data_IF_216500053733
#
_entry.id   IF_216500053733
#
_cell.length_a   1.000
_cell.length_b   1.000
_cell.length_c   1.000
_cell.angle_alpha   90.00
_cell.angle_beta   90.00
_cell.angle_gamma   90.00
#
_symmetry.space_group_name_H-M   'P 1'
#
loop_
_entity.id
_entity.type
_entity.pdbx_description
1 polymer ?
#
# COMPACT_ATOMS: atom_id res chain seq x y z
N UNK A 1 17.94 -4.65 -4.06
CA UNK A 1 18.39 -3.52 -3.77
C UNK A 1 17.06 -2.84 -4.30
N UNK A 2 15.85 -3.46 -5.38
CA UNK A 2 15.01 -3.46 -6.27
C UNK A 2 13.65 -3.03 -5.30
N UNK A 3 13.49 -4.00 -4.13
CA UNK A 3 12.88 -3.52 -3.40
C UNK A 3 12.94 -2.51 -2.19
N UNK A 4 14.08 -2.38 -1.79
CA UNK A 4 13.92 -1.22 -0.80
C UNK A 4 13.89 0.30 -1.30
N UNK A 5 14.65 -0.12 -2.57
CA UNK A 5 14.52 1.58 -3.30
C UNK A 5 12.67 1.96 -3.69
N UNK A 6 11.79 0.66 -4.04
CA UNK A 6 10.37 0.66 -4.10
C UNK A 6 9.87 1.30 -2.50
N UNK A 7 10.32 0.74 -1.44
CA UNK A 7 9.62 1.12 -0.01
C UNK A 7 9.83 2.56 -0.17
N UNK A 8 11.13 3.19 -0.31
CA UNK A 8 11.43 4.62 -0.33
C UNK A 8 10.70 5.07 -1.04
N UNK A 9 10.48 4.89 -2.13
CA UNK A 9 9.81 5.75 -3.30
C UNK A 9 8.15 5.61 -2.70
N UNK A 10 7.62 4.36 -2.04
CA UNK A 10 6.03 4.47 -1.78
C UNK A 10 6.28 5.19 -0.17
N UNK A 11 7.31 5.46 0.93
CA UNK A 11 6.97 6.33 1.70
C UNK A 11 7.53 7.39 1.32
N UNK A 12 8.09 7.99 0.36
CA UNK A 12 7.77 9.52 0.03
C UNK A 12 6.74 10.05 -0.78
N UNK A 13 5.90 9.10 -1.57
CA UNK A 13 4.79 9.10 -2.14
C UNK A 13 3.74 9.16 -1.00
N UNK A 14 3.81 8.59 0.11
CA UNK A 14 2.43 8.26 1.03
C UNK A 14 2.93 9.67 2.19
N UNK A 15 4.14 10.37 2.43
CA UNK A 15 4.39 11.24 3.05
C UNK A 15 3.88 12.95 2.45
N UNK A 16 4.17 13.07 1.18
CA UNK A 16 3.01 13.46 0.27
C UNK A 16 2.05 13.81 0.36
N UNK A 17 1.21 12.08 0.58
CA UNK A 17 -0.32 12.68 0.77
C UNK A 17 -0.86 12.69 1.90
N UNK A 18 0.10 12.22 2.89
CA UNK A 18 -0.26 12.66 4.40
C UNK A 18 -0.26 14.30 4.03
N UNK A 19 0.11 15.09 3.39
CA UNK A 19 0.34 16.16 3.37
C UNK A 19 -0.85 17.43 2.72
N UNK A 20 -2.14 16.04 1.94
CA UNK A 20 -3.06 16.76 1.42
C UNK A 20 -3.62 18.08 1.79
N UNK A 21 -4.04 19.01 1.61
CA UNK A 21 -5.29 19.82 1.99
C UNK A 21 -6.44 20.34 1.36
N UNK A 22 -7.17 20.39 1.92
CA UNK A 22 -8.55 21.18 1.10
C UNK A 22 -8.09 21.73 0.10
N UNK A 23 -7.50 22.36 -0.68
CA UNK A 23 -6.87 23.48 -1.57
C UNK A 23 -5.95 22.60 -2.12
N UNK A 24 -5.64 21.15 -2.35
CA UNK A 24 -4.30 20.49 -3.02
C UNK A 24 -4.68 20.35 -4.35
N UNK A 25 -3.86 20.44 -5.35
CA UNK A 25 -4.57 20.60 -6.86
C UNK A 25 -4.83 18.76 -7.30
N UNK A 26 -5.59 18.61 -8.28
CA UNK A 26 -5.85 17.09 -8.21
C UNK A 26 -4.87 16.47 -8.82
N UNK A 27 -3.97 17.01 -9.20
CA UNK A 27 -2.86 16.40 -10.40
C UNK A 27 -1.47 15.63 -9.16
N UNK A 28 -1.32 16.66 -8.23
CA UNK A 28 -0.43 16.10 -7.00
C UNK A 28 -0.84 15.08 -6.36
N UNK A 29 -2.16 14.83 -6.24
CA UNK A 29 -2.84 13.85 -5.47
C UNK A 29 -2.70 12.32 -6.40
N UNK A 30 -3.33 12.63 -7.65
CA UNK A 30 -2.90 11.76 -8.45
C UNK A 30 -1.27 11.54 -8.78
N UNK A 31 -0.65 12.67 -9.05
CA UNK A 31 1.39 11.96 -9.14
C UNK A 31 1.56 11.22 -7.99
N UNK A 32 1.50 11.82 -6.31
CA UNK A 32 1.57 11.06 -5.37
C UNK A 32 1.13 10.26 -4.76
N UNK A 33 -0.50 9.43 -5.58
CA UNK A 33 -0.94 7.99 -5.20
C UNK A 33 0.11 7.35 -6.62
N UNK A 34 0.58 7.55 -8.05
CA UNK A 34 1.05 7.18 -8.39
C UNK A 34 2.82 6.92 -8.32
N UNK A 35 3.11 7.75 -7.09
CA UNK A 35 4.94 7.03 -6.97
C UNK A 35 4.35 5.94 -6.07
N UNK A 36 3.48 6.06 -5.20
CA UNK A 36 3.03 4.79 -3.77
C UNK A 36 2.55 3.65 -4.75
N UNK A 37 2.16 3.61 -5.78
CA UNK A 37 1.49 2.64 -6.91
C UNK A 37 2.64 2.20 -7.52
N UNK A 38 3.51 2.36 -8.01
CA UNK A 38 5.13 2.51 -8.56
C UNK A 38 5.64 1.92 -7.25
N UNK A 39 5.90 2.32 -6.52
CA UNK A 39 6.86 1.57 -5.15
C UNK A 39 6.24 0.30 -5.07
N UNK A 40 5.15 0.01 -4.71
CA UNK A 40 4.47 -1.39 -4.05
C UNK A 40 5.05 -2.02 -5.31
N UNK A 41 4.13 -1.44 -6.49
CA UNK A 41 4.43 -2.66 -7.93
C UNK A 41 5.84 -3.12 -7.28
N UNK A 42 6.43 -2.70 -8.16
CA UNK A 42 8.49 -2.81 -7.94
C UNK A 42 8.80 -4.38 -6.23
N UNK A 43 7.95 -3.94 -5.51
CA UNK A 43 7.92 -4.71 -3.85
C UNK A 43 7.63 -6.12 -4.55
N UNK A 44 6.35 -5.74 -5.28
CA UNK A 44 5.48 -7.30 -5.38
C UNK A 44 6.39 -7.76 -6.56
N UNK A 45 6.53 -7.30 -7.56
CA UNK A 45 7.59 -8.08 -8.64
C UNK A 45 8.31 -8.93 -8.24
N UNK A 46 9.35 -8.14 -7.11
CA UNK A 46 10.36 -8.66 -6.88
C UNK A 46 10.33 -9.80 -5.65
N UNK A 47 8.89 -9.59 -4.94
CA UNK A 47 8.78 -11.15 -4.09
C UNK A 47 8.17 -12.01 -4.39
N UNK A 48 7.69 -11.71 -5.42
CA UNK A 48 7.39 -13.14 -6.37
C UNK A 48 8.43 -13.87 -6.89
N UNK A 49 8.79 -13.06 -7.37
CA UNK A 49 10.26 -13.22 -8.01
C UNK A 49 11.40 -14.23 -7.35
N UNK A 50 11.62 -13.93 -5.91
CA UNK A 50 12.21 -14.86 -5.14
C UNK A 50 11.37 -15.77 -4.72
N UNK A 51 10.73 -15.89 -4.42
CA UNK A 51 9.71 -16.86 -3.63
C UNK A 51 10.01 -17.93 -4.84
N UNK A 52 9.94 -18.12 -5.89
CA UNK A 52 9.79 -19.00 -7.21
C UNK A 52 11.30 -19.18 -7.54
N UNK A 53 12.38 -18.55 -7.11
CA UNK A 53 13.40 -18.97 -7.01
C UNK A 53 13.74 -19.81 -6.06
N UNK A 54 13.12 -19.94 -4.83
CA UNK A 54 13.46 -20.76 -3.43
C UNK A 54 12.37 -21.96 -3.46
N UNK A 55 11.37 -21.82 -4.54
CA UNK A 55 10.61 -23.16 -4.51
C UNK A 55 10.84 -24.50 -5.10
N UNK A 56 10.71 -25.59 -5.34
CA UNK A 56 10.71 -26.45 -6.10
C UNK A 56 9.56 -26.38 -7.16
N UNK A 57 9.47 -26.77 -8.58
CA UNK A 57 8.77 -26.67 -9.29
C UNK A 57 7.28 -27.19 -9.10
N UNK A 58 7.17 -28.14 -8.40
CA UNK A 58 5.78 -28.79 -7.69
C UNK A 58 5.04 -27.48 -6.81
N UNK A 59 5.62 -27.26 -6.08
CA UNK A 59 5.23 -25.99 -4.73
C UNK A 59 5.20 -24.55 -4.96
N UNK A 60 5.37 -24.29 -6.05
CA UNK A 60 5.36 -23.12 -6.65
C UNK A 60 4.13 -22.32 -6.62
N UNK A 61 3.03 -22.92 -6.91
CA UNK A 61 1.79 -22.77 -6.83
C UNK A 61 1.39 -22.90 -5.46
N UNK A 62 1.50 -23.45 -4.64
CA UNK A 62 1.19 -23.12 -3.07
C UNK A 62 1.95 -21.95 -2.31
N UNK A 63 3.43 -21.89 -2.80
CA UNK A 63 4.19 -20.37 -2.40
C UNK A 63 3.35 -19.24 -2.88
N UNK A 64 2.90 -19.07 -3.97
CA UNK A 64 2.49 -18.17 -4.81
C UNK A 64 1.32 -17.97 -3.70
N UNK A 65 0.43 -18.50 -3.55
CA UNK A 65 -0.73 -18.47 -3.45
C UNK A 65 -0.94 -18.10 -1.63
N UNK A 66 0.07 -18.80 -0.94
CA UNK A 66 0.39 -18.04 -0.08
C UNK A 66 0.53 -16.70 0.43
N UNK A 67 1.59 -15.96 -0.53
CA UNK A 67 1.83 -14.91 -0.81
C UNK A 67 0.78 -13.97 -1.13
N UNK A 68 0.11 -14.37 -2.26
CA UNK A 68 -1.63 -13.14 -2.72
C UNK A 68 -2.23 -13.39 -1.01
N UNK A 69 -2.65 -14.49 -0.59
CA UNK A 69 -3.74 -14.72 0.56
C UNK A 69 -3.32 -13.88 1.74
N UNK A 70 -1.75 -13.49 1.74
CA UNK A 70 -1.00 -12.74 2.79
C UNK A 70 -1.80 -10.90 2.39
N UNK A 71 -1.50 -10.79 1.33
CA UNK A 71 -1.87 -9.60 0.63
C UNK A 71 -3.14 -9.44 0.51
N UNK A 72 -4.12 -10.31 0.20
CA UNK A 72 -5.54 -10.15 0.31
C UNK A 72 -6.04 -10.06 2.29
N UNK A 73 -5.50 -10.36 2.51
CA UNK A 73 -5.73 -10.66 4.14
C UNK A 73 -5.22 -9.38 4.81
N UNK A 74 -4.23 -8.29 4.62
CA UNK A 74 -3.30 -7.46 4.84
C UNK A 74 -4.54 -6.01 3.40
N UNK A 75 -4.52 -6.22 2.60
CA UNK A 75 -5.51 -5.32 2.15
C UNK A 75 -6.75 -4.88 2.99
N UNK A 76 -7.74 -6.02 2.83
CA UNK A 76 -8.75 -6.01 3.84
C UNK A 76 -8.46 -5.55 5.35
N UNK A 77 -8.02 -5.36 5.89
CA UNK A 77 -7.12 -5.00 6.93
C UNK A 77 -7.04 -3.43 7.32
N UNK A 78 -6.46 -3.09 6.00
CA UNK A 78 -5.56 -1.65 6.08
C UNK A 78 -6.79 -1.14 4.98
N UNK A 79 -7.96 -1.37 4.38
CA UNK A 79 -9.37 -0.82 3.87
C UNK A 79 -9.74 -0.75 5.07
N UNK A 80 -9.90 -1.40 6.02
CA UNK A 80 -11.14 -1.48 7.31
C UNK A 80 -10.25 -0.82 7.86
N UNK A 81 -8.99 -0.49 8.64
CA UNK A 81 -8.42 0.09 9.39
C UNK A 81 -8.88 1.58 8.65
N UNK A 82 -8.54 2.18 8.00
CA UNK A 82 -8.24 3.61 7.48
C UNK A 82 -9.90 3.76 6.64
N UNK A 83 -10.83 2.86 6.60
CA UNK A 83 -12.25 3.42 6.47
C UNK A 83 -12.72 3.94 7.75
N UNK A 84 -12.58 2.94 8.83
CA UNK A 84 -13.16 3.54 9.89
C UNK A 84 -12.25 4.73 10.50
N UNK A 85 -10.98 4.66 10.45
CA UNK A 85 -10.37 6.22 10.92
C UNK A 85 -11.30 7.56 10.01
N UNK A 86 -11.26 7.00 8.73
CA UNK A 86 -11.84 8.51 7.84
C UNK A 86 -13.53 8.39 7.82
N UNK A 87 -13.77 6.99 8.41
CA UNK A 87 -15.54 7.42 8.56
C UNK A 87 -16.12 7.87 10.06
N UNK A 88 -15.21 8.29 11.35
CA UNK A 88 -14.89 8.13 12.34
C UNK A 88 -14.43 9.61 12.36
N UNK A 89 -13.90 10.10 11.30
CA UNK A 89 -13.28 11.48 11.24
C UNK A 89 -13.97 11.91 10.63
N UNK A 90 -14.53 11.73 9.23
CA UNK A 90 -15.62 12.70 8.47
C UNK A 90 -16.49 12.73 9.83
N UNK A 91 -17.27 11.96 10.05
CA UNK A 91 -18.42 12.02 11.36
C UNK A 91 -18.59 13.47 12.16
N UNK A 92 -17.19 13.11 12.42
CA UNK A 92 -16.82 13.98 13.74
C UNK A 92 -16.31 15.50 13.44
N UNK A 93 -16.17 15.59 11.95
CA UNK A 93 -15.46 16.69 11.76
C UNK A 93 -16.58 17.50 11.11
N UNK A 94 -18.02 16.47 10.46
CA UNK A 94 -19.05 17.48 9.93
C UNK A 94 -19.53 18.11 11.31
N UNK A 95 -19.99 16.88 12.31
CA UNK A 95 -20.75 17.21 13.57
C UNK A 95 -20.21 18.56 14.14
N UNK A 96 -19.44 19.01 14.16
CA UNK A 96 -18.33 20.51 14.44
C UNK A 96 -18.86 20.74 14.23
N UNK A 97 -19.20 20.82 12.67
CA UNK A 97 -18.95 22.14 11.67
C UNK A 97 -20.73 22.59 11.68
N UNK A 98 -21.04 21.49 11.49
CA UNK A 98 -22.72 21.06 10.99
C UNK A 98 -22.96 20.39 12.23
N UNK A 99 -23.46 20.75 13.37
CA UNK A 99 -24.61 19.60 14.37
C UNK A 99 -25.96 19.17 13.83
N UNK A 100 -26.96 20.04 13.38
CA UNK A 100 -27.98 19.69 12.94
C UNK A 100 -28.00 18.84 11.65
N UNK A 101 -26.76 18.68 11.08
CA UNK A 101 -26.91 17.97 9.75
C UNK A 101 -26.88 16.33 9.70
N UNK A 102 -27.85 15.68 8.65
CA UNK A 102 -28.62 14.31 8.81
C UNK A 102 -27.23 13.48 8.31
N UNK A 103 -26.96 12.85 9.17
CA UNK A 103 -25.31 12.01 9.20
C UNK A 103 -25.67 10.85 8.25
N UNK A 104 -26.64 10.65 7.71
CA UNK A 104 -27.22 9.54 6.45
C UNK A 104 -26.85 10.13 5.03
N UNK A 105 -27.14 11.29 5.26
CA UNK A 105 -27.04 12.14 4.17
C UNK A 105 -25.47 11.91 3.32
N UNK A 106 -24.46 12.15 4.59
CA UNK A 106 -22.77 11.92 4.66
C UNK A 106 -22.69 10.57 4.03
N UNK A 107 -22.85 9.34 4.87
CA UNK A 107 -22.58 7.92 4.34
C UNK A 107 -23.46 7.21 3.21
N UNK A 108 -24.65 7.81 2.80
CA UNK A 108 -25.49 7.06 1.55
C UNK A 108 -24.95 7.62 0.04
N UNK A 109 -24.73 8.53 0.17
CA UNK A 109 -24.84 9.92 -1.33
C UNK A 109 -24.13 10.50 -1.56
N UNK A 110 -22.62 10.36 -1.86
CA UNK A 110 -21.71 11.79 -2.18
C UNK A 110 -22.92 12.63 -3.62
N UNK A 111 -23.63 12.31 -3.97
CA UNK A 111 -24.15 13.07 -5.31
C UNK A 111 -25.42 13.92 -4.66
N UNK A 112 -25.72 13.74 -3.22
CA UNK A 112 -26.48 14.25 -2.87
C UNK A 112 -25.72 15.79 -2.28
N UNK A 113 -24.56 15.55 -1.59
CA UNK A 113 -23.71 16.75 -1.66
C UNK A 113 -23.46 18.27 -2.85
N UNK A 114 -23.55 17.82 -3.91
CA UNK A 114 -23.93 18.62 -5.32
C UNK A 114 -24.84 19.64 -5.03
N UNK A 115 -26.08 18.88 -4.17
CA UNK A 115 -27.29 19.67 -3.99
C UNK A 115 -27.66 20.82 -3.09
N UNK A 116 -26.35 20.77 -2.39
CA UNK A 116 -26.57 21.75 -0.87
C UNK A 116 -25.64 22.76 -1.44
N UNK A 117 -26.33 23.62 -0.48
CA UNK A 117 -25.70 25.17 -0.74
C UNK A 117 -24.03 25.38 -0.66
N UNK A 118 -23.83 26.16 -1.05
CA UNK A 118 -22.43 26.35 -1.32
C UNK A 118 -21.59 26.52 0.10
N UNK A 119 -22.23 27.14 0.62
CA UNK A 119 -21.72 27.28 2.18
C UNK A 119 -21.52 25.92 3.14
N UNK A 120 -22.31 25.02 3.22
CA UNK A 120 -22.47 23.70 3.55
C UNK A 120 -21.69 22.48 2.65
N UNK A 121 -21.41 22.81 1.51
CA UNK A 121 -20.77 21.85 0.74
C UNK A 121 -19.01 22.39 0.70
N UNK A 122 -19.00 23.61 1.28
CA UNK A 122 -16.96 23.52 1.47
C UNK A 122 -17.04 23.56 2.50
N UNK A 123 -17.69 23.30 3.77
CA UNK A 123 -17.00 23.02 4.71
C UNK A 123 -17.40 20.83 4.97
N UNK A 124 -18.30 20.59 3.86
CA UNK A 124 -18.37 19.09 4.05
C UNK A 124 -16.82 18.82 3.36
N UNK A 125 -16.48 19.25 2.03
CA UNK A 125 -15.23 19.36 1.38
C UNK A 125 -13.93 19.17 2.69
N UNK A 126 -13.91 20.22 2.98
CA UNK A 126 -12.92 20.75 4.20
C UNK A 126 -12.78 19.28 5.02
N UNK A 127 -13.65 18.81 5.21
CA UNK A 127 -14.10 17.60 6.44
C UNK A 127 -13.63 16.42 5.87
N UNK A 128 -13.98 16.39 4.57
CA UNK A 128 -13.40 15.06 3.53
C UNK A 128 -12.08 15.21 3.48
N UNK A 129 -11.58 16.12 3.03
CA UNK A 129 -9.89 16.63 3.09
C UNK A 129 -9.25 15.91 4.35
N UNK A 130 -9.97 16.74 5.27
CA UNK A 130 -9.20 16.34 6.81
C UNK A 130 -9.48 14.82 7.18
N UNK A 131 -10.06 14.21 6.60
CA UNK A 131 -10.54 12.76 7.56
C UNK A 131 -9.63 11.79 6.38
N UNK A 132 -9.08 12.29 4.56
CA UNK A 132 -9.30 11.49 3.84
C UNK A 132 -6.80 11.72 4.54
N UNK A 133 -6.61 12.92 4.95
CA UNK A 133 -5.14 13.67 4.80
C UNK A 133 -5.16 12.44 6.76
N UNK A 134 -6.04 12.53 7.19
CA UNK A 134 -5.98 11.74 8.68
C UNK A 134 -5.67 10.52 8.72
N UNK A 135 -6.44 9.48 7.77
CA UNK A 135 -6.34 8.11 7.11
C UNK A 135 -5.43 8.03 6.36
N UNK A 136 -4.33 8.49 5.66
CA UNK A 136 -3.44 8.24 4.82
C UNK A 136 -1.85 8.40 5.72
N UNK A 137 -2.04 9.51 7.11
CA UNK A 137 -1.20 10.06 8.41
C UNK A 137 -1.15 8.58 8.85
N UNK A 138 -1.99 7.90 9.34
CA UNK A 138 -2.01 6.73 9.52
C UNK A 138 -1.39 5.78 9.29
N UNK A 139 -1.58 5.53 8.09
CA UNK A 139 -0.79 4.62 7.29
C UNK A 139 0.61 4.98 7.05
N UNK A 140 1.21 6.03 7.56
CA UNK A 140 2.69 6.68 7.68
C UNK A 140 3.65 5.66 8.34
N UNK A 141 3.23 5.26 9.48
CA UNK A 141 4.07 4.53 10.51
C UNK A 141 3.78 2.99 10.33
N UNK A 142 2.54 2.75 9.40
CA UNK A 142 3.10 1.05 8.46
C UNK A 142 3.81 0.75 7.85
N UNK A 143 3.97 1.88 6.78
CA UNK A 143 4.75 1.95 6.41
C UNK A 143 6.55 2.29 6.35
N UNK A 144 6.53 2.82 7.26
CA UNK A 144 7.76 2.92 8.11
C UNK A 144 8.22 1.78 8.50
N UNK A 145 7.24 1.11 9.36
CA UNK A 145 7.63 -0.28 9.89
C UNK A 145 7.91 -1.35 8.54
N UNK A 146 7.12 -1.30 7.90
CA UNK A 146 7.59 -1.91 6.42
C UNK A 146 8.97 -1.80 6.08
N UNK A 147 9.12 -0.53 5.79
CA UNK A 147 10.65 -0.11 5.22
C UNK A 147 11.47 -0.89 6.30
N UNK A 148 11.38 -0.40 7.55
CA UNK A 148 12.32 -1.07 8.36
C UNK A 148 12.62 -2.61 8.43
N UNK A 149 11.51 -3.27 8.33
CA UNK A 149 11.36 -4.48 8.19
C UNK A 149 12.40 -5.19 7.31
N UNK A 150 12.29 -4.55 6.21
CA UNK A 150 12.90 -5.19 4.91
C UNK A 150 14.26 -4.48 4.68
N UNK A 151 14.48 -2.95 5.47
CA UNK A 151 15.96 -2.98 5.60
C UNK A 151 16.37 -3.84 6.55
N UNK A 152 15.87 -4.46 7.85
CA UNK A 152 17.04 -5.43 8.85
C UNK A 152 16.95 -6.84 7.92
N UNK A 153 16.36 -6.88 6.75
CA UNK A 153 16.43 -8.19 6.26
C UNK A 153 17.34 -7.96 5.57
N UNK A 154 18.72 -8.98 5.88
CA UNK A 154 20.06 -8.60 5.50
C UNK A 154 20.32 -9.26 4.14
N UNK A 155 20.69 -8.17 3.24
CA UNK A 155 21.12 -8.15 1.73
C UNK A 155 22.26 -9.54 1.51
N UNK A 156 22.94 -9.85 2.90
CA UNK A 156 24.07 -11.36 2.78
C UNK A 156 23.56 -12.24 2.72
N UNK A 157 22.47 -12.48 3.94
CA UNK A 157 22.16 -13.65 3.91
C UNK A 157 20.99 -14.34 2.93
N UNK A 158 20.17 -13.41 2.22
CA UNK A 158 19.11 -13.80 0.75
C UNK A 158 20.43 -14.19 0.26
N UNK A 159 21.68 -13.57 -0.15
CA UNK A 159 22.97 -13.69 -1.56
C UNK A 159 23.50 -14.81 -0.88
N UNK A 160 23.48 -15.58 0.34
CA UNK A 160 24.34 -16.53 0.96
C UNK A 160 23.58 -17.86 0.11
N UNK A 161 22.40 -17.71 0.93
CA UNK A 161 21.26 -18.45 0.89
C UNK A 161 21.28 -19.43 -0.71
N UNK A 162 21.30 -18.18 -1.83
CA UNK A 162 21.07 -18.65 -3.03
C UNK A 162 22.46 -19.05 -3.83
N UNK A 163 23.53 -18.98 -2.98
CA UNK A 163 24.93 -19.16 -3.21
C UNK A 163 24.70 -20.88 -3.00
N UNK A 164 24.51 -20.97 -1.39
CA UNK A 164 24.29 -22.30 -1.28
C UNK A 164 23.41 -23.32 -1.87
N UNK A 165 22.20 -22.79 -2.65
CA UNK A 165 21.81 -23.98 -3.47
C UNK A 165 21.81 -23.94 -4.52
N UNK A 166 22.90 -22.63 -5.00
CA UNK A 166 23.10 -22.99 -6.01
C UNK A 166 24.38 -23.93 -6.58
N UNK A 167 25.33 -23.73 -5.36
CA UNK A 167 26.80 -24.78 -4.95
C UNK A 167 26.09 -26.26 -4.93
N UNK A 168 24.62 -26.68 -4.81
CA UNK A 168 24.27 -27.94 -4.45
C UNK A 168 23.87 -28.06 -5.83
N UNK A 169 23.72 -27.85 -6.80
CA UNK A 169 23.01 -28.35 -7.88
C UNK A 169 24.45 -28.93 -8.64
N UNK A 170 24.92 -29.74 -8.45
CA UNK A 170 26.42 -30.47 -9.33
C UNK A 170 26.13 -29.79 -10.75
N UNK A 171 27.31 -29.24 -11.97
CA UNK A 171 27.22 -29.42 -13.05
C UNK A 171 26.40 -30.86 -13.25
N UNK A 172 25.42 -31.10 -13.74
CA UNK A 172 24.77 -32.24 -14.62
C UNK A 172 26.02 -31.84 -16.07
N UNK A 173 27.02 -31.60 -15.75
CA UNK A 173 28.25 -31.79 -16.96
C UNK A 173 28.10 -33.64 -17.38
N UNK A 174 27.41 -33.71 -18.15
CA UNK A 174 28.51 -34.23 -19.58
C UNK A 174 27.15 -35.77 -19.70
N UNK A 175 26.25 -36.19 -20.39
CA UNK A 175 25.53 -37.29 -20.96
C UNK A 175 24.66 -36.85 -22.40
N UNK A 176 25.13 -35.69 -23.20
CA UNK A 176 23.87 -35.52 -24.23
C UNK A 176 25.10 -35.39 -25.29
N UNK A 177 26.44 -36.02 -25.47
CA UNK A 177 27.72 -36.02 -26.19
C UNK A 177 28.09 -37.77 -26.09
N UNK A 178 27.32 -38.79 -26.27
CA UNK A 178 27.92 -39.80 -26.72
C UNK A 178 26.70 -41.10 -26.82
N UNK A 179 26.96 -41.45 -28.12
CA UNK A 179 25.89 -42.77 -28.80
C UNK A 179 25.00 -41.98 -28.87
#
# INVERSE_FOLDING_TARGET
MVPFVGLVISCVGMILLSSIHASTSAAFVVGSAMLVGMGIGFVMQTLLYVIQRFTEAPDIGMATSTIMLSRLLGNALGVAIVGTIFTNTLVSGVQKRLPDFPLDSIQGAPHKIAALSDGVREQIQEAFAHALSNGFTAMVPVMVIGAIVVGCIPAKRVRDRLRSTTAEIPLAEGTAHAL
#
